data_IF_454585715033
#
_entry.id   IF_454585715033
#
_cell.length_a   1.000
_cell.length_b   1.000
_cell.length_c   1.000
_cell.angle_alpha   90.00
_cell.angle_beta   90.00
_cell.angle_gamma   90.00
#
_symmetry.space_group_name_H-M   'P 1'
#
loop_
_entity.id
_entity.type
_entity.pdbx_description
1 polymer ?
#
# COMPACT_ATOMS: atom_id res chain seq x y z
N UNK A 1 -45.76 40.37 -38.76
CA UNK A 1 -45.03 41.17 -37.31
C UNK A 1 -43.41 41.15 -37.80
N UNK A 2 -42.41 42.03 -38.55
CA UNK A 2 -42.05 43.16 -38.31
C UNK A 2 -40.96 43.33 -37.06
N UNK A 3 -39.76 43.01 -37.01
CA UNK A 3 -38.86 43.61 -37.72
C UNK A 3 -37.52 42.91 -38.30
N UNK A 4 -36.65 43.46 -39.38
CA UNK A 4 -36.82 44.61 -40.25
C UNK A 4 -35.56 46.32 -39.71
N UNK A 5 -33.97 46.02 -40.03
CA UNK A 5 -33.65 46.08 -41.18
C UNK A 5 -32.40 46.54 -40.62
N UNK A 6 -31.12 47.32 -41.53
CA UNK A 6 -30.02 46.24 -42.26
C UNK A 6 -28.87 46.62 -41.56
N UNK A 7 -27.88 46.40 -42.74
CA UNK A 7 -26.99 47.27 -43.51
C UNK A 7 -26.38 46.63 -44.23
N UNK A 8 -25.89 47.49 -45.33
CA UNK A 8 -25.13 47.32 -46.61
C UNK A 8 -23.47 48.02 -45.89
N UNK A 9 -22.23 48.31 -46.86
CA UNK A 9 -21.81 47.90 -47.94
C UNK A 9 -20.30 47.56 -47.82
N UNK A 10 -20.19 47.04 -49.30
CA UNK A 10 -18.48 46.71 -50.12
C UNK A 10 -17.48 48.13 -49.99
N UNK A 11 -16.52 47.51 -49.95
CA UNK A 11 -15.33 48.14 -50.70
C UNK A 11 -14.27 47.07 -51.41
N UNK A 12 -14.18 46.91 -52.53
CA UNK A 12 -12.82 46.64 -52.96
C UNK A 12 -11.86 46.15 -52.92
N UNK A 13 -10.89 45.40 -53.21
CA UNK A 13 -9.25 45.51 -53.17
C UNK A 13 -8.97 43.95 -53.98
N UNK A 14 -9.05 44.37 -55.27
CA UNK A 14 -8.40 43.22 -55.74
C UNK A 14 -6.68 43.70 -56.16
N UNK A 15 -5.73 43.06 -55.28
CA UNK A 15 -3.72 43.45 -56.00
C UNK A 15 -3.87 41.56 -55.93
N UNK A 16 -3.17 41.71 -57.16
CA UNK A 16 -2.16 40.40 -57.63
C UNK A 16 -0.82 40.59 -56.95
N UNK A 17 -0.58 38.98 -56.49
CA UNK A 17 0.81 38.49 -56.22
C UNK A 17 1.63 38.11 -57.11
N UNK A 18 2.33 39.40 -57.55
CA UNK A 18 3.16 38.32 -58.61
C UNK A 18 4.45 39.18 -59.04
N UNK A 19 5.53 39.07 -57.50
CA UNK A 19 7.00 39.25 -57.93
C UNK A 19 7.73 37.70 -57.08
N UNK A 20 8.83 36.76 -57.54
CA UNK A 20 9.42 36.34 -57.27
C UNK A 20 10.69 36.81 -56.31
N UNK A 21 11.18 36.27 -54.83
CA UNK A 21 12.29 36.49 -54.11
C UNK A 21 12.64 35.29 -54.04
N UNK A 22 13.58 35.04 -54.03
CA UNK A 22 14.96 33.75 -53.83
C UNK A 22 15.29 34.74 -52.38
N UNK A 23 14.92 33.20 -51.48
CA UNK A 23 15.69 33.81 -49.82
C UNK A 23 15.46 32.65 -49.24
N UNK A 24 16.90 32.09 -48.82
CA UNK A 24 17.28 31.23 -47.65
C UNK A 24 16.34 30.60 -47.29
N UNK A 25 16.38 29.23 -47.47
CA UNK A 25 15.71 28.08 -46.57
C UNK A 25 16.45 27.94 -45.34
N UNK A 26 15.50 28.91 -44.57
CA UNK A 26 15.70 28.18 -43.25
C UNK A 26 15.17 27.01 -42.71
N UNK A 27 15.79 25.81 -42.42
CA UNK A 27 14.67 24.60 -42.06
C UNK A 27 14.09 24.71 -40.23
N UNK A 28 13.16 25.57 -40.37
CA UNK A 28 12.37 25.42 -39.24
C UNK A 28 12.06 24.24 -39.27
N UNK A 29 12.90 22.88 -38.34
CA UNK A 29 12.02 21.87 -38.36
C UNK A 29 11.22 22.26 -37.05
N UNK A 30 10.22 22.12 -37.23
CA UNK A 30 8.89 22.14 -36.56
C UNK A 30 9.03 21.39 -35.51
N UNK A 31 8.76 21.49 -34.11
CA UNK A 31 8.51 20.51 -33.15
C UNK A 31 6.99 20.13 -32.82
N UNK A 32 7.18 18.64 -33.38
CA UNK A 32 5.52 18.21 -33.92
C UNK A 32 5.98 17.73 -31.93
N UNK A 33 4.92 18.72 -31.69
CA UNK A 33 4.23 17.52 -30.45
C UNK A 33 3.57 16.29 -30.45
N UNK A 34 4.19 15.28 -30.62
CA UNK A 34 4.22 13.98 -30.68
C UNK A 34 3.41 13.87 -29.30
N UNK A 35 1.98 13.48 -28.67
CA UNK A 35 1.35 13.38 -27.90
C UNK A 35 1.66 12.38 -27.72
N UNK A 36 3.06 11.99 -26.75
CA UNK A 36 3.21 10.33 -26.39
C UNK A 36 2.93 11.06 -24.65
N UNK A 37 2.38 10.36 -24.02
CA UNK A 37 2.56 9.84 -23.07
C UNK A 37 3.54 10.59 -22.02
N UNK A 38 3.65 11.68 -21.04
CA UNK A 38 4.79 11.52 -20.49
C UNK A 38 5.80 10.90 -19.89
N UNK A 39 6.74 10.59 -20.15
CA UNK A 39 7.48 9.11 -19.33
C UNK A 39 7.02 9.77 -17.89
N UNK A 40 6.67 8.62 -17.09
CA UNK A 40 6.62 8.54 -15.31
C UNK A 40 8.07 8.41 -15.09
N UNK A 41 8.55 9.74 -14.86
CA UNK A 41 9.73 9.81 -13.88
C UNK A 41 9.89 8.86 -12.48
N UNK A 42 9.82 7.65 -13.00
CA UNK A 42 9.62 6.47 -11.82
C UNK A 42 11.28 7.29 -10.89
N UNK A 43 10.98 7.22 -9.48
CA UNK A 43 12.61 8.62 -8.75
C UNK A 43 12.96 7.09 -9.06
N UNK A 44 14.34 7.57 -9.28
CA UNK A 44 15.27 6.56 -9.46
C UNK A 44 16.25 6.00 -7.85
N UNK A 45 15.17 4.98 -6.79
CA UNK A 45 15.48 4.97 -5.86
C UNK A 45 16.44 3.92 -5.72
N UNK A 46 17.22 3.42 -4.85
CA UNK A 46 18.57 2.98 -4.71
C UNK A 46 17.86 0.95 -4.63
N UNK A 47 18.82 0.36 -5.33
CA UNK A 47 18.40 -0.71 -5.44
C UNK A 47 18.42 -1.38 -4.48
N UNK A 48 17.63 -2.70 -3.99
CA UNK A 48 17.46 -3.35 -2.62
C UNK A 48 17.76 -4.71 -3.27
N UNK A 49 18.34 -5.68 -2.30
CA UNK A 49 18.13 -7.38 -2.38
C UNK A 49 17.46 -7.69 -1.39
N UNK A 50 16.17 -7.18 -2.28
CA UNK A 50 14.52 -8.38 -1.55
C UNK A 50 15.02 -9.77 -1.82
N UNK A 51 15.14 -10.19 -0.54
CA UNK A 51 15.46 -11.68 -1.02
C UNK A 51 14.33 -12.60 -0.36
N UNK A 52 13.30 -13.15 -1.78
CA UNK A 52 12.33 -14.00 -1.64
C UNK A 52 12.26 -14.94 -0.88
N UNK A 53 11.56 -14.87 0.04
CA UNK A 53 11.57 -16.25 0.86
C UNK A 53 10.53 -17.33 -0.02
N UNK A 54 10.90 -18.50 -0.29
CA UNK A 54 9.94 -19.08 -1.13
C UNK A 54 9.04 -20.32 -0.11
N UNK A 55 7.60 -19.33 -0.20
CA UNK A 55 6.53 -19.86 0.51
C UNK A 55 6.89 -21.79 0.25
N UNK A 56 6.89 -22.61 1.45
CA UNK A 56 7.05 -24.04 1.19
C UNK A 56 5.85 -24.56 0.39
N UNK A 57 5.59 -25.75 -0.08
CA UNK A 57 4.52 -26.45 -0.83
C UNK A 57 3.98 -27.13 0.33
N UNK A 58 4.85 -27.35 1.02
CA UNK A 58 4.64 -28.79 2.17
C UNK A 58 4.45 -28.13 3.07
N UNK A 59 3.91 -27.08 3.31
CA UNK A 59 3.13 -26.19 4.79
C UNK A 59 1.98 -27.62 4.92
N UNK A 60 1.93 -27.55 6.36
CA UNK A 60 0.88 -28.32 6.79
C UNK A 60 -0.21 -27.33 7.44
N UNK A 61 0.02 -25.62 7.42
CA UNK A 61 -0.70 -24.90 8.13
C UNK A 61 -0.89 -23.70 7.08
N UNK A 62 -1.67 -23.13 6.87
CA UNK A 62 -2.15 -21.67 6.12
C UNK A 62 -1.20 -20.79 6.79
N UNK A 63 -0.23 -20.46 6.26
CA UNK A 63 0.09 -19.25 6.63
C UNK A 63 -0.27 -17.96 6.32
N UNK A 64 -0.40 -16.82 7.55
CA UNK A 64 -0.88 -15.63 7.16
C UNK A 64 0.43 -14.83 8.00
N UNK A 65 1.15 -14.56 7.30
CA UNK A 65 2.24 -13.21 7.38
C UNK A 65 1.89 -11.85 6.76
N UNK A 66 1.83 -10.36 7.45
CA UNK A 66 1.28 -10.10 6.92
C UNK A 66 1.27 -8.41 8.16
N UNK A 67 1.15 -7.45 7.44
CA UNK A 67 0.09 -6.23 8.42
C UNK A 67 -0.90 -6.07 8.31
N UNK A 68 -1.64 -6.11 9.21
CA UNK A 68 -3.10 -5.64 8.90
C UNK A 68 -3.15 -3.82 8.39
N UNK A 69 -3.83 -3.51 7.50
CA UNK A 69 -4.12 -1.94 7.60
C UNK A 69 -5.53 -1.76 8.29
N UNK A 70 -6.16 -2.64 8.27
CA UNK A 70 -7.53 -3.09 8.83
C UNK A 70 -8.46 -2.41 8.01
N UNK A 71 -9.90 -2.16 8.28
CA UNK A 71 -10.72 -1.81 7.27
C UNK A 71 -11.88 -3.37 6.92
N UNK A 72 -12.25 -3.06 6.16
CA UNK A 72 -13.40 -4.51 5.43
C UNK A 72 -12.85 -5.74 5.54
N UNK A 73 -13.22 -7.03 5.48
CA UNK A 73 -12.58 -8.51 5.39
C UNK A 73 -11.80 -8.58 3.91
N UNK A 74 -12.74 -7.85 2.94
CA UNK A 74 -12.20 -8.38 1.63
C UNK A 74 -10.94 -7.26 1.33
N UNK A 75 -10.31 -6.29 2.27
CA UNK A 75 -9.43 -5.56 1.61
C UNK A 75 -7.93 -5.85 2.61
N UNK A 76 -8.33 -6.73 3.44
CA UNK A 76 -7.24 -6.74 4.69
C UNK A 76 -7.22 -7.89 4.90
N UNK A 77 -6.03 -8.52 3.61
CA UNK A 77 -5.45 -9.77 3.71
C UNK A 77 -4.73 -11.12 4.68
N UNK A 78 -4.87 -10.54 6.51
CA UNK A 78 -4.66 -10.94 7.53
C UNK A 78 -5.76 -11.69 7.43
N UNK A 79 -6.91 -10.99 7.67
CA UNK A 79 -8.10 -11.71 7.35
C UNK A 79 -8.40 -12.36 6.32
N UNK A 80 -8.36 -12.21 5.01
CA UNK A 80 -8.19 -12.70 3.87
C UNK A 80 -7.53 -14.25 4.48
N UNK A 81 -6.58 -14.67 5.22
CA UNK A 81 -5.93 -15.44 5.64
C UNK A 81 -6.46 -16.42 6.68
N UNK A 82 -6.48 -15.61 7.51
CA UNK A 82 -7.79 -16.30 8.61
C UNK A 82 -9.16 -17.31 7.99
N UNK A 83 -9.68 -16.44 7.51
CA UNK A 83 -10.80 -16.86 6.28
C UNK A 83 -10.55 -18.04 5.59
N UNK A 84 -9.23 -18.49 4.71
CA UNK A 84 -8.57 -19.44 3.87
C UNK A 84 -8.78 -20.19 5.28
N UNK A 85 -7.86 -20.39 6.29
CA UNK A 85 -7.28 -21.24 7.16
C UNK A 85 -8.77 -21.94 7.54
N UNK A 86 -9.81 -21.27 7.75
CA UNK A 86 -11.10 -21.99 8.37
C UNK A 86 -11.89 -22.58 6.96
N UNK A 87 -11.66 -22.12 6.40
CA UNK A 87 -12.49 -22.64 4.68
C UNK A 87 -11.92 -23.97 4.02
N UNK A 88 -10.38 -24.29 4.83
CA UNK A 88 -9.47 -25.36 4.43
C UNK A 88 -9.43 -26.29 5.28
N UNK A 89 -9.90 -26.03 7.20
CA UNK A 89 -10.18 -26.72 7.88
C UNK A 89 -8.45 -27.19 8.20
N UNK A 90 -7.95 -26.25 8.25
CA UNK A 90 -6.66 -26.06 8.80
C UNK A 90 -5.92 -25.22 9.53
N UNK A 91 -4.84 -25.83 10.37
CA UNK A 91 -3.90 -24.71 11.42
C UNK A 91 -3.90 -23.13 10.63
N UNK A 92 -4.04 -21.68 11.43
CA UNK A 92 -3.24 -20.82 10.97
C UNK A 92 -1.82 -20.85 11.44
N UNK A 93 -0.69 -20.89 10.69
CA UNK A 93 0.62 -20.11 11.35
C UNK A 93 0.28 -18.45 10.74
N UNK A 94 -0.09 -17.84 12.08
CA UNK A 94 -0.01 -16.12 11.80
C UNK A 94 1.21 -15.29 12.56
N UNK A 95 1.34 -14.77 11.54
CA UNK A 95 2.92 -13.96 11.87
C UNK A 95 2.20 -12.01 11.31
N UNK A 96 1.61 -12.00 11.99
CA UNK A 96 0.30 -10.55 12.12
C UNK A 96 0.62 -9.52 12.38
N UNK A 97 1.01 -8.18 12.37
CA UNK A 97 1.63 -6.78 13.03
C UNK A 97 -0.35 -6.18 12.59
N UNK A 98 -0.95 -5.71 13.97
CA UNK A 98 -1.78 -5.22 13.91
C UNK A 98 -1.80 -3.62 15.12
N UNK A 99 -2.06 -2.85 13.96
CA UNK A 99 -1.75 -0.93 14.16
C UNK A 99 -2.84 -0.99 15.12
N UNK A 100 -3.25 -0.54 16.64
CA UNK A 100 -4.05 -0.31 17.53
C UNK A 100 -3.92 0.26 18.90
N UNK A 101 -4.91 1.38 18.83
CA UNK A 101 -4.77 2.36 19.94
C UNK A 101 -5.58 1.52 21.61
N UNK A 102 -5.99 0.07 21.74
CA UNK A 102 -6.25 -0.87 22.46
C UNK A 102 -4.75 -1.01 23.60
N UNK A 103 -5.47 -1.41 24.79
CA UNK A 103 -4.25 -1.41 25.80
C UNK A 103 -4.42 -3.42 25.69
N UNK A 104 -3.52 -4.06 25.19
CA UNK A 104 -3.38 -5.34 25.08
C UNK A 104 -2.82 -5.93 26.63
N UNK A 105 -3.66 -7.01 27.25
CA UNK A 105 -3.42 -7.39 28.59
C UNK A 105 -1.55 -8.06 28.09
N UNK A 106 -1.52 -8.29 29.95
CA UNK A 106 0.17 -8.71 29.51
C UNK A 106 0.00 -10.44 29.87
N UNK A 107 -1.34 -11.17 29.90
CA UNK A 107 -1.67 -12.41 29.81
C UNK A 107 -3.21 -12.79 29.91
N UNK A 108 -3.06 -14.03 29.45
CA UNK A 108 -4.99 -14.70 29.33
C UNK A 108 -5.30 -13.95 28.33
N UNK A 109 -6.97 -14.15 27.75
CA UNK A 109 -7.74 -13.90 26.79
C UNK A 109 -7.07 -12.14 26.72
N UNK A 110 -7.30 -12.12 25.37
CA UNK A 110 -6.40 -10.51 24.34
C UNK A 110 -7.22 -10.48 23.17
N UNK A 111 -7.73 -8.92 23.00
CA UNK A 111 -8.64 -8.83 21.55
C UNK A 111 -7.79 -7.63 20.80
N UNK A 112 -7.59 -7.40 19.53
CA UNK A 112 -6.70 -7.11 18.63
C UNK A 112 -8.03 -6.51 17.69
N UNK A 113 -7.90 -5.06 17.78
CA UNK A 113 -9.29 -4.86 16.44
C UNK A 113 -8.05 -3.45 15.69
N UNK A 114 -7.82 -3.59 14.76
CA UNK A 114 -7.26 -2.01 13.89
C UNK A 114 -8.09 -0.93 14.26
N UNK A 115 -7.32 0.14 14.27
CA UNK A 115 -7.88 1.34 14.25
C UNK A 115 -8.73 1.60 13.25
N UNK A 116 -8.96 1.19 12.23
CA UNK A 116 -9.72 1.68 11.12
C UNK A 116 -10.85 1.55 10.72
N UNK A 117 -12.12 2.36 10.19
CA UNK A 117 -13.28 1.99 10.36
C UNK A 117 -13.89 0.49 9.84
N UNK A 118 -14.90 0.08 10.15
CA UNK A 118 -15.01 -1.41 9.71
C UNK A 118 -14.06 -2.69 9.77
N UNK A 119 -13.33 -2.27 10.31
CA UNK A 119 -12.11 -3.33 11.05
C UNK A 119 -12.85 -5.23 11.77
N UNK A 120 -12.59 -6.40 10.82
CA UNK A 120 -12.75 -7.41 12.03
C UNK A 120 -12.01 -7.65 13.04
N UNK A 121 -12.35 -8.04 14.31
CA UNK A 121 -11.66 -8.25 15.65
C UNK A 121 -10.61 -9.31 15.49
N UNK A 122 -9.77 -9.79 16.07
CA UNK A 122 -9.29 -11.03 16.54
C UNK A 122 -9.10 -11.31 17.85
N UNK A 123 -9.98 -12.25 18.78
CA UNK A 123 -9.55 -12.47 20.14
C UNK A 123 -8.71 -13.99 19.74
N UNK A 124 -7.34 -14.20 21.06
CA UNK A 124 -6.73 -14.83 21.04
C UNK A 124 -7.00 -15.44 22.76
N UNK A 125 -6.85 -16.53 22.80
CA UNK A 125 -6.94 -17.33 24.22
C UNK A 125 -5.62 -17.52 25.31
N UNK A 126 -4.36 -17.17 24.88
CA UNK A 126 -3.32 -16.66 25.35
C UNK A 126 -2.32 -15.38 24.69
N UNK A 127 -2.54 -14.16 25.13
CA UNK A 127 -1.89 -12.85 25.20
C UNK A 127 -0.52 -12.91 25.06
N UNK A 128 0.19 -14.26 25.51
CA UNK A 128 2.31 -14.42 25.19
C UNK A 128 2.23 -14.85 24.14
N UNK A 129 1.85 -14.82 23.06
CA UNK A 129 1.78 -14.91 21.77
C UNK A 129 2.11 -13.47 21.06
N UNK A 130 1.19 -12.13 21.70
CA UNK A 130 1.19 -10.66 20.99
C UNK A 130 2.92 -10.09 21.85
N UNK A 131 3.48 -9.05 21.09
CA UNK A 131 4.31 -8.65 21.37
C UNK A 131 4.23 -7.05 21.06
N UNK A 132 4.20 -6.53 22.11
CA UNK A 132 4.51 -5.08 21.09
C UNK A 132 6.08 -4.69 20.80
N UNK A 133 5.98 -3.93 19.31
CA UNK A 133 6.89 -3.80 18.60
C UNK A 133 7.64 -2.32 18.79
N UNK A 134 6.89 -1.38 18.10
CA UNK A 134 6.78 0.23 17.61
C UNK A 134 5.24 0.29 18.50
N UNK A 135 5.08 1.60 19.16
CA UNK A 135 4.21 1.84 20.32
C UNK A 135 2.76 1.87 19.41
N UNK A 136 2.07 1.32 20.15
CA UNK A 136 0.41 0.96 19.50
C UNK A 136 0.47 -0.59 18.31
N UNK A 137 1.81 -0.53 17.75
CA UNK A 137 2.14 -1.87 17.18
C UNK A 137 2.33 -3.16 17.77
N UNK A 138 0.95 -4.17 17.90
CA UNK A 138 1.56 -5.47 18.18
C UNK A 138 1.18 -6.86 17.16
N UNK A 139 2.38 -7.76 17.37
CA UNK A 139 2.48 -8.49 16.65
C UNK A 139 2.29 -9.83 17.25
N UNK A 140 1.24 -10.57 16.42
CA UNK A 140 0.56 -11.74 17.00
C UNK A 140 1.61 -13.00 16.04
N UNK A 141 2.53 -13.76 16.84
CA UNK A 141 3.08 -14.69 16.33
C UNK A 141 3.14 -16.17 16.92
N UNK A 142 2.27 -16.83 16.20
CA UNK A 142 1.12 -18.32 16.68
C UNK A 142 1.30 -19.39 15.39
N UNK A 143 1.24 -20.61 15.66
CA UNK A 143 0.41 -21.87 14.80
C UNK A 143 -1.02 -21.38 16.25
N UNK A 144 -2.59 -21.12 15.00
CA UNK A 144 -3.27 -20.95 15.74
C UNK A 144 -4.51 -21.99 15.05
N UNK A 145 -5.74 -22.68 15.98
CA UNK A 145 -6.73 -23.33 15.52
C UNK A 145 -7.81 -21.68 15.21
N UNK A 146 -8.18 -21.96 13.92
CA UNK A 146 -8.86 -20.83 13.69
C UNK A 146 -10.30 -20.70 13.87
N UNK A 147 -11.19 -20.03 14.71
CA UNK A 147 -12.54 -20.31 14.63
C UNK A 147 -13.24 -18.87 14.04
N UNK A 148 -14.22 -18.69 12.90
CA UNK A 148 -14.69 -17.58 12.28
C UNK A 148 -16.42 -16.87 13.05
N UNK A 149 -16.28 -16.29 13.78
CA UNK A 149 -17.46 -15.74 14.86
C UNK A 149 -18.33 -14.82 13.77
N UNK A 150 -19.09 -15.49 12.58
CA UNK A 150 -19.35 -14.42 11.80
C UNK A 150 -18.41 -13.90 11.11
N UNK A 151 -19.06 -12.72 10.55
CA UNK A 151 -18.54 -11.37 9.53
C UNK A 151 -17.88 -10.31 9.57
N UNK A 152 -17.16 -10.75 11.20
CA UNK A 152 -16.77 -9.63 11.70
C UNK A 152 -15.54 -10.11 12.98
N UNK A 153 -15.40 -10.89 13.49
CA UNK A 153 -14.55 -11.37 14.17
C UNK A 153 -13.70 -13.07 14.32
N UNK A 154 -12.84 -13.11 14.56
CA UNK A 154 -12.01 -14.53 14.64
C UNK A 154 -11.89 -15.24 15.92
N UNK A 155 -11.72 -15.87 16.44
CA UNK A 155 -11.54 -16.36 17.95
C UNK A 155 -10.27 -17.64 17.43
N UNK A 156 -9.33 -17.32 18.05
CA UNK A 156 -7.89 -18.01 17.84
C UNK A 156 -7.86 -18.73 19.23
N UNK A 157 -7.01 -20.30 19.24
CA UNK A 157 -6.54 -20.77 20.29
C UNK A 157 -5.12 -21.29 20.04
N UNK A 158 -4.46 -21.25 20.39
CA UNK A 158 -2.89 -21.11 20.34
C UNK A 158 -2.43 -22.84 20.66
N UNK A 159 -2.19 -23.05 19.42
CA UNK A 159 -1.57 -24.50 19.24
C UNK A 159 -0.09 -24.75 19.45
N UNK A 160 0.67 -23.80 19.06
CA UNK A 160 2.45 -23.39 19.29
C UNK A 160 2.56 -22.56 19.31
N UNK A 161 3.76 -21.56 19.76
CA UNK A 161 4.46 -20.41 19.86
C UNK A 161 5.77 -20.43 19.57
N UNK A 162 6.31 -21.55 18.60
CA UNK A 162 7.42 -21.28 17.97
C UNK A 162 7.24 -20.43 16.96
N UNK A 163 8.13 -19.35 16.71
CA UNK A 163 8.44 -18.44 15.44
C UNK A 163 9.03 -19.52 14.21
N UNK A 164 8.43 -19.10 13.09
CA UNK A 164 8.95 -19.48 11.62
C UNK A 164 9.31 -18.97 10.97
N UNK A 165 10.55 -18.56 11.96
CA UNK A 165 11.88 -17.83 11.11
C UNK A 165 11.88 -18.18 9.52
N UNK A 166 12.09 -19.40 8.40
CA UNK A 166 12.11 -19.60 7.88
C UNK A 166 11.30 -19.33 6.30
N UNK A 167 9.30 -18.39 7.11
CA UNK A 167 8.87 -18.23 6.38
C UNK A 167 8.57 -16.64 6.15
N UNK A 168 9.78 -16.27 7.34
CA UNK A 168 9.34 -14.39 7.87
C UNK A 168 10.13 -13.28 6.03
N UNK A 169 9.45 -12.84 5.47
CA UNK A 169 10.43 -11.55 4.67
C UNK A 169 11.55 -11.00 5.34
N UNK A 170 12.89 -10.75 4.25
CA UNK A 170 13.97 -10.16 4.50
C UNK A 170 13.65 -9.05 4.04
N UNK A 171 14.59 -8.58 5.24
CA UNK A 171 14.71 -7.28 4.86
C UNK A 171 15.56 -5.55 5.27
N UNK A 172 15.71 -4.21 5.59
CA UNK A 172 15.62 -3.50 6.52
C UNK A 172 14.43 -3.28 7.23
N UNK A 173 14.70 -3.14 8.10
CA UNK A 173 13.57 -2.89 9.32
C UNK A 173 13.15 -1.30 9.28
N UNK A 174 12.18 -0.97 10.04
CA UNK A 174 11.33 0.54 10.38
C UNK A 174 12.16 1.50 10.12
N UNK A 175 13.40 1.76 11.59
CA UNK A 175 14.35 2.35 11.51
C UNK A 175 15.23 2.57 10.11
N UNK A 176 16.08 1.41 9.63
CA UNK A 176 16.44 1.68 8.72
C UNK A 176 15.93 1.92 7.09
N UNK A 177 14.05 1.58 7.03
CA UNK A 177 13.03 2.14 6.11
C UNK A 177 13.25 3.78 6.67
N UNK A 178 13.16 4.43 7.39
CA UNK A 178 12.84 5.87 7.36
C UNK A 178 13.87 6.88 8.11
N UNK A 179 15.10 6.18 7.66
CA UNK A 179 16.46 6.97 7.93
C UNK A 179 17.52 6.88 7.17
N UNK A 180 16.82 5.94 5.59
CA UNK A 180 17.54 6.29 4.57
C UNK A 180 17.72 7.76 4.17
N UNK A 181 18.49 7.92 2.75
CA UNK A 181 19.12 8.98 2.20
C UNK A 181 17.24 9.40 0.96
N UNK A 182 16.38 8.29 0.68
CA UNK A 182 16.08 8.39 -0.48
C UNK A 182 14.42 7.64 0.30
N UNK A 183 14.35 7.86 2.26
CA UNK A 183 13.04 7.05 2.62
C UNK A 183 11.91 7.43 2.34
N UNK A 184 11.88 8.91 1.77
CA UNK A 184 10.46 9.43 1.50
C UNK A 184 9.97 9.37 -0.04
N UNK A 185 11.16 9.39 -0.77
CA UNK A 185 10.43 9.27 -2.24
C UNK A 185 10.40 7.67 -2.84
N UNK A 186 11.01 6.56 -1.99
CA UNK A 186 10.64 5.50 -1.90
C UNK A 186 9.57 4.86 -1.47
N UNK A 187 9.64 5.37 0.14
CA UNK A 187 8.40 4.97 0.67
C UNK A 187 6.61 5.64 -0.37
N UNK A 188 6.79 6.89 -0.41
CA UNK A 188 6.05 7.13 -1.51
C UNK A 188 5.50 7.01 -2.83
N UNK A 189 6.94 6.39 -3.58
CA UNK A 189 6.43 5.37 -4.25
C UNK A 189 6.06 4.05 -4.15
N UNK A 190 5.97 3.52 -3.39
CA UNK A 190 5.43 2.18 -2.82
C UNK A 190 4.11 2.45 -2.90
N UNK A 191 3.67 3.67 -1.73
CA UNK A 191 2.28 3.71 -1.34
C UNK A 191 1.53 4.48 -2.80
N UNK A 192 2.25 4.76 -3.86
CA UNK A 192 1.25 4.67 -5.11
C UNK A 192 1.49 3.48 -5.80
N UNK A 193 1.80 2.59 -5.66
CA UNK A 193 2.12 1.05 -6.98
C UNK A 193 1.06 0.41 -5.87
N UNK A 194 0.76 0.54 -4.63
CA UNK A 194 -0.28 -0.44 -3.75
C UNK A 194 -1.51 0.65 -3.92
N UNK A 195 -1.70 1.87 -4.41
CA UNK A 195 -2.59 2.79 -4.87
C UNK A 195 -2.87 1.83 -5.95
N UNK A 196 -1.79 2.00 -6.81
CA UNK A 196 -2.76 1.05 -8.45
C UNK A 196 -2.56 -0.88 -8.26
N UNK A 197 -1.93 -1.31 -7.57
CA UNK A 197 -2.56 -2.51 -6.64
C UNK A 197 -3.76 -2.72 -6.72
N UNK A 198 -4.49 -1.62 -6.06
CA UNK A 198 -6.05 -2.13 -5.14
C UNK A 198 -6.61 -1.91 -6.36
N UNK A 199 -6.64 -0.79 -7.47
CA UNK A 199 -7.49 -0.09 -8.09
C UNK A 199 -7.30 -1.31 -9.95
N UNK A 200 -6.27 -2.04 -9.66
CA UNK A 200 -6.05 -3.50 -10.69
C UNK A 200 -6.07 -4.75 -10.17
N UNK A 201 -7.03 -5.11 -8.95
CA UNK A 201 -7.04 -6.01 -8.23
C UNK A 201 -5.31 -6.92 -8.32
N UNK A 202 -4.32 -6.54 -8.86
CA UNK A 202 -2.83 -7.08 -8.77
C UNK A 202 -2.68 -7.97 -7.43
N UNK A 203 -3.31 -9.11 -7.17
CA UNK A 203 -2.39 -9.96 -6.41
C UNK A 203 -1.22 -10.77 -6.36
N UNK A 204 -0.64 -10.48 -7.31
CA UNK A 204 0.93 -10.88 -7.88
C UNK A 204 1.81 -9.74 -7.58
N UNK A 205 1.56 -8.37 -7.60
CA UNK A 205 2.41 -7.17 -7.25
C UNK A 205 2.02 -7.17 -6.00
N UNK A 206 0.99 -7.02 -5.37
CA UNK A 206 0.82 -7.21 -3.83
C UNK A 206 1.46 -8.36 -3.11
N UNK A 207 1.70 -9.45 -3.80
CA UNK A 207 2.41 -10.14 -2.89
C UNK A 207 4.03 -9.63 -2.75
N UNK A 208 4.58 -9.22 -3.81
CA UNK A 208 6.36 -8.30 -3.98
C UNK A 208 6.24 -7.57 -3.16
N UNK A 209 4.91 -6.49 -3.15
CA UNK A 209 5.33 -5.45 -2.19
C UNK A 209 5.18 -5.92 -0.59
N UNK A 210 4.40 -7.26 -0.37
CA UNK A 210 4.56 -7.61 0.90
C UNK A 210 6.03 -8.26 0.82
N UNK A 211 6.34 -9.11 0.49
CA UNK A 211 7.68 -9.87 0.49
C UNK A 211 9.04 -8.49 0.27
N UNK A 212 8.80 -6.76 -0.37
CA UNK A 212 10.14 -6.30 0.01
C UNK A 212 9.62 -5.40 1.49
N UNK A 213 8.29 -5.43 1.89
CA UNK A 213 8.43 -4.26 2.35
C UNK A 213 7.51 -5.03 4.03
N UNK A 214 7.84 -6.33 4.25
CA UNK A 214 6.81 -6.72 5.18
C UNK A 214 7.72 -7.25 6.28
N UNK A 215 9.29 -7.02 6.66
CA UNK A 215 10.34 -6.45 7.26
C UNK A 215 10.57 -5.57 8.72
N UNK A 216 9.59 -4.48 7.75
CA UNK A 216 9.40 -3.22 8.09
C UNK A 216 7.67 -2.78 8.68
N UNK A 217 7.56 -3.71 9.18
CA UNK A 217 5.92 -3.95 9.40
C UNK A 217 5.21 -2.34 9.73
N UNK A 218 5.52 -0.78 10.17
CA UNK A 218 4.95 0.12 10.71
C UNK A 218 5.11 1.01 9.18
N UNK A 219 6.26 0.96 8.46
CA UNK A 219 6.38 1.43 7.12
C UNK A 219 5.57 0.35 6.44
N UNK A 220 5.20 -0.67 6.30
CA UNK A 220 4.40 -1.57 5.47
C UNK A 220 2.98 -1.32 5.38
N UNK A 221 2.70 -0.79 7.15
CA UNK A 221 1.01 -0.11 7.14
C UNK A 221 1.08 1.19 6.79
N UNK A 222 2.16 1.89 6.93
CA UNK A 222 2.03 3.70 6.29
C UNK A 222 1.97 2.95 4.83
N UNK A 223 2.60 2.62 4.04
CA UNK A 223 2.24 1.97 2.72
C UNK A 223 0.86 1.80 2.30
N UNK A 224 0.19 0.36 2.76
CA UNK A 224 -1.13 0.22 3.16
C UNK A 224 -1.83 0.74 3.37
N UNK A 225 -2.29 1.69 3.80
CA UNK A 225 -3.32 3.00 4.52
C UNK A 225 -3.33 4.16 3.56
N UNK A 226 -2.14 5.18 3.31
CA UNK A 226 -1.44 5.80 2.13
C UNK A 226 -1.51 5.13 0.75
N UNK A 227 -1.69 4.42 0.56
CA UNK A 227 -2.03 3.72 -0.78
C UNK A 227 -3.35 3.20 -0.87
N UNK A 228 -4.02 2.63 0.11
CA UNK A 228 -5.72 2.97 -0.13
C UNK A 228 -6.45 4.17 0.02
N UNK A 229 -5.91 5.02 0.89
CA UNK A 229 -6.35 6.71 0.61
C UNK A 229 -5.99 7.18 -0.90
N UNK A 230 -4.87 7.06 -1.35
CA UNK A 230 -4.98 7.03 -2.39
C UNK A 230 -5.80 6.79 -3.60
N UNK A 231 -6.17 5.35 -3.66
CA UNK A 231 -7.24 4.87 -4.33
C UNK A 231 -8.09 4.85 -4.30
N UNK A 232 -8.71 5.32 -2.92
CA UNK A 232 -10.05 5.94 -2.59
C UNK A 232 -10.51 7.43 -3.13
N UNK A 233 -9.35 8.62 -3.47
CA UNK A 233 -9.39 9.86 -3.67
C UNK A 233 -8.46 9.74 -5.38
N UNK A 234 -8.89 9.13 -6.09
CA UNK A 234 -8.11 9.30 -7.76
C UNK A 234 -6.58 9.76 -7.53
N UNK A 235 -6.15 9.85 -6.08
CA UNK A 235 -4.52 10.40 -5.84
C UNK A 235 -4.72 11.85 -5.42
N UNK A 236 -5.80 12.47 -4.73
CA UNK A 236 -5.68 13.67 -4.22
C UNK A 236 -5.23 13.90 -3.03
N UNK A 237 -5.56 12.54 -2.47
CA UNK A 237 -5.09 12.77 -0.67
C UNK A 237 -4.52 11.84 -0.25
N UNK A 238 -3.20 11.86 0.60
CA UNK A 238 -2.66 11.05 1.58
C UNK A 238 -3.11 11.61 2.93
N UNK A 239 -3.42 10.40 3.36
CA UNK A 239 -3.36 10.24 4.98
C UNK A 239 -1.77 10.67 5.72
N UNK A 240 -1.60 11.17 6.91
CA UNK A 240 -0.34 11.70 7.73
C UNK A 240 0.59 9.93 7.86
N UNK A 241 0.00 9.01 7.94
CA UNK A 241 0.45 7.50 7.77
C UNK A 241 1.86 7.09 7.31
N UNK A 242 2.40 7.89 6.72
CA UNK A 242 4.17 7.87 6.36
C UNK A 242 4.75 8.79 7.64
N UNK A 243 4.18 9.70 8.55
CA UNK A 243 4.55 10.20 8.97
C UNK A 243 4.72 9.86 10.05
N UNK A 244 3.04 8.68 10.56
CA UNK A 244 3.07 8.00 12.06
C UNK A 244 3.97 6.81 12.04
N UNK A 245 4.01 6.46 11.04
CA UNK A 245 5.16 4.74 10.83
C UNK A 245 6.56 5.20 11.13
N UNK A 246 6.86 6.18 10.56
CA UNK A 246 8.09 7.12 10.65
C UNK A 246 8.78 7.86 11.98
N UNK A 247 7.83 8.28 12.54
CA UNK A 247 7.63 9.32 13.66
C UNK A 247 8.83 8.67 14.43
N UNK A 248 8.74 7.68 15.69
CA UNK A 248 10.37 7.12 16.47
C UNK A 248 11.60 7.13 15.79
N UNK A 249 11.37 7.28 14.15
CA UNK A 249 12.99 7.78 13.77
C UNK A 249 13.45 9.14 12.93
N UNK A 250 12.55 9.86 12.54
CA UNK A 250 12.28 10.76 13.05
C UNK A 250 13.18 11.57 13.96
N UNK A 251 14.34 12.21 13.39
CA UNK A 251 15.24 12.91 14.96
C UNK A 251 14.66 14.16 15.07
N UNK A 252 14.38 14.59 16.42
CA UNK A 252 13.89 15.56 17.19
C UNK A 252 15.56 16.65 16.30
N UNK A 253 15.36 17.34 15.50
CA UNK A 253 15.98 18.31 15.44
C UNK A 253 15.68 20.01 16.34
N UNK A 254 16.45 19.74 16.82
CA UNK A 254 16.45 20.63 18.54
C UNK A 254 17.53 21.75 18.46
#
# INVERSE_FOLDING_TARGET
MSHALPFSSRTRSRSALTVAGIGAAVLVAGCQVVDGERPVETPSVSAEDVTSVPTPSDLDVTPVIDVSPGGPQEEDHVWQGLAQAVSSGTDAYVHAWVHTYQEVPEDGEATLTPDTPDSVSITVDDASVITEGQPDFYLLDATVEVEQLGDSAFSLTVVDAETRSDLLPQGPDDEARCSADDANERIQAASQVHADVLREEDMEQREQLRLQWGASPAVWWGIQRTGSALAGTDGESAGDFLLEACQPYLSDEG
#
